data_IF_586171448320
#
_entry.id   IF_586171448320
#
_cell.length_a   1.000
_cell.length_b   1.000
_cell.length_c   1.000
_cell.angle_alpha   90.00
_cell.angle_beta   90.00
_cell.angle_gamma   90.00
#
_symmetry.space_group_name_H-M   'P 1'
#
loop_
_entity.id
_entity.type
_entity.pdbx_description
1 polymer ?
#
# COMPACT_ATOMS: atom_id res chain seq x y z
N UNK A 1 -0.90 -10.29 -26.76
CA UNK A 1 -0.39 -9.04 -26.39
C UNK A 1 -0.69 -9.16 -25.06
N UNK A 2 0.25 -8.57 -24.39
CA UNK A 2 0.31 -8.14 -23.09
C UNK A 2 -0.11 -6.55 -22.82
N UNK A 3 -1.08 -6.22 -21.89
CA UNK A 3 -1.58 -4.80 -21.85
C UNK A 3 -0.67 -4.56 -20.80
N UNK A 4 0.14 -2.89 -21.02
CA UNK A 4 1.26 -2.29 -20.03
C UNK A 4 0.15 -1.87 -18.97
N UNK A 5 1.13 -2.36 -17.75
CA UNK A 5 0.38 -1.50 -16.54
C UNK A 5 1.03 -0.05 -16.56
N UNK A 6 0.20 0.73 -16.54
CA UNK A 6 0.19 2.16 -16.00
C UNK A 6 -0.17 2.41 -14.31
N UNK A 7 1.03 3.04 -13.66
CA UNK A 7 0.99 3.58 -12.39
C UNK A 7 0.73 4.91 -12.27
N UNK A 8 -0.56 5.38 -11.49
CA UNK A 8 -1.07 6.74 -11.54
C UNK A 8 -1.85 7.16 -10.07
N UNK A 9 -2.02 8.16 -10.09
CA UNK A 9 -2.85 8.71 -8.63
C UNK A 9 -4.29 7.61 -8.56
N UNK A 10 -4.60 7.34 -7.38
CA UNK A 10 -5.89 6.90 -7.70
C UNK A 10 -7.05 8.19 -7.91
N UNK A 11 -7.90 7.97 -8.47
CA UNK A 11 -9.15 8.57 -8.75
C UNK A 11 -10.25 8.34 -7.57
N UNK A 12 -10.36 9.42 -6.79
CA UNK A 12 -11.39 9.22 -5.56
C UNK A 12 -12.72 9.48 -6.27
N UNK A 13 -13.74 8.91 -5.33
CA UNK A 13 -14.68 8.61 -5.70
C UNK A 13 -15.51 7.82 -7.10
N UNK A 14 -14.28 7.29 -7.53
CA UNK A 14 -14.37 6.22 -8.83
C UNK A 14 -14.83 4.69 -8.47
N UNK A 15 -14.88 3.94 -9.40
CA UNK A 15 -15.32 2.63 -8.95
C UNK A 15 -13.96 2.07 -8.81
N UNK A 16 -12.46 2.48 -9.13
CA UNK A 16 -11.46 2.21 -8.88
C UNK A 16 -10.98 2.16 -7.48
N UNK A 17 -11.70 3.57 -6.70
CA UNK A 17 -11.64 3.53 -5.29
C UNK A 17 -12.08 2.68 -4.93
N UNK A 18 -13.60 2.05 -5.06
CA UNK A 18 -14.88 1.15 -4.45
C UNK A 18 -14.04 0.23 -4.15
N UNK A 19 -13.16 -0.51 -5.30
CA UNK A 19 -13.11 -2.05 -6.03
C UNK A 19 -11.65 -2.05 -5.41
N UNK A 20 -10.74 -0.88 -4.78
CA UNK A 20 -9.17 -1.28 -4.51
C UNK A 20 -9.45 -1.28 -2.45
N UNK A 21 -10.69 -0.63 -2.48
CA UNK A 21 -10.91 -0.03 -1.24
C UNK A 21 -11.29 -1.45 -0.03
N UNK A 22 -12.47 -2.48 -1.57
CA UNK A 22 -12.89 -3.50 -1.26
C UNK A 22 -11.99 -4.64 -0.95
N UNK A 23 -11.02 -4.75 -1.80
CA UNK A 23 -10.06 -5.63 -1.93
C UNK A 23 -9.05 -5.68 -0.76
N UNK A 24 -8.43 -4.46 -0.33
CA UNK A 24 -7.53 -4.22 0.88
C UNK A 24 -8.42 -4.64 2.31
N UNK A 25 -9.97 -3.94 2.45
CA UNK A 25 -10.40 -4.57 3.58
C UNK A 25 -10.58 -5.88 3.38
N UNK A 26 -11.22 -6.60 2.41
CA UNK A 26 -11.34 -8.02 2.63
C UNK A 26 -9.78 -8.87 2.96
N UNK A 27 -9.03 -8.11 2.49
CA UNK A 27 -7.84 -8.84 2.58
C UNK A 27 -7.33 -9.00 4.06
N UNK A 28 -7.00 -7.60 4.70
CA UNK A 28 -7.06 -7.61 6.39
C UNK A 28 -8.44 -7.66 7.31
N UNK A 29 -9.17 -7.59 7.10
CA UNK A 29 -10.66 -7.28 8.07
C UNK A 29 -9.78 -8.74 9.07
N UNK A 30 -9.46 -9.97 8.65
CA UNK A 30 -9.56 -11.61 9.90
C UNK A 30 -8.26 -10.73 10.74
N UNK A 31 -7.05 -10.31 9.94
CA UNK A 31 -6.17 -10.14 10.69
C UNK A 31 -5.96 -8.82 11.80
N UNK A 32 -7.31 -7.89 11.41
CA UNK A 32 -7.25 -7.03 12.15
C UNK A 32 -9.33 -6.33 12.04
N UNK A 33 -9.58 -7.17 13.26
CA UNK A 33 -11.46 -7.40 13.37
C UNK A 33 -11.61 -5.38 13.80
N UNK A 34 -11.03 -4.55 13.83
CA UNK A 34 -11.47 -3.03 13.87
C UNK A 34 -11.27 -2.49 12.83
N UNK A 35 -10.31 -2.93 11.40
CA UNK A 35 -10.28 -2.44 10.33
C UNK A 35 -11.69 -2.04 9.09
N UNK A 36 -11.57 -0.91 8.66
CA UNK A 36 -13.20 -0.59 8.31
C UNK A 36 -12.49 0.06 7.02
N UNK A 37 -13.73 -0.30 5.66
CA UNK A 37 -14.01 -0.27 4.43
C UNK A 37 -13.51 1.61 4.64
N UNK A 38 -14.49 2.17 4.93
CA UNK A 38 -14.12 3.66 5.06
C UNK A 38 -12.87 4.18 5.14
N UNK A 39 -11.98 3.91 6.41
CA UNK A 39 -10.46 4.06 6.51
C UNK A 39 -9.48 4.18 5.27
N UNK A 40 -10.12 3.28 4.49
CA UNK A 40 -9.58 3.18 2.53
C UNK A 40 -9.96 4.08 2.00
N UNK A 41 -11.10 4.21 1.81
CA UNK A 41 -11.92 5.20 1.22
C UNK A 41 -12.00 6.56 1.40
N UNK A 42 -11.34 7.15 2.94
CA UNK A 42 -11.00 8.06 3.33
C UNK A 42 -9.65 8.55 2.72
N UNK A 43 -8.54 7.82 3.07
CA UNK A 43 -7.08 7.73 2.19
C UNK A 43 -7.40 8.20 1.07
N UNK A 44 -8.12 7.62 0.15
CA UNK A 44 -7.73 7.81 -1.20
C UNK A 44 -8.95 9.11 -1.28
N UNK A 45 -9.98 9.60 -0.59
CA UNK A 45 -9.84 11.05 -0.91
C UNK A 45 -9.28 12.14 -0.26
N UNK A 46 -8.53 11.62 0.52
CA UNK A 46 -7.39 12.65 0.96
C UNK A 46 -6.27 13.30 0.18
N UNK A 47 -5.97 11.63 -0.26
CA UNK A 47 -5.01 11.90 -1.04
C UNK A 47 -5.14 12.65 -2.17
N UNK A 48 -6.66 12.67 -3.05
CA UNK A 48 -7.01 13.70 -4.31
C UNK A 48 -7.11 14.91 -3.97
N UNK A 49 -6.95 15.56 -2.90
CA UNK A 49 -6.72 17.15 -2.45
C UNK A 49 -5.79 17.87 -2.59
N UNK A 50 -5.07 17.01 -2.09
CA UNK A 50 -3.32 17.35 -2.34
C UNK A 50 -2.38 16.33 -2.74
N UNK A 51 -2.11 16.46 -3.91
CA UNK A 51 -1.15 15.55 -4.31
C UNK A 51 0.79 15.94 -3.84
N UNK A 52 0.73 17.03 -3.38
CA UNK A 52 1.98 17.44 -2.68
C UNK A 52 2.32 17.03 -1.27
N UNK A 53 1.05 16.54 -0.64
CA UNK A 53 1.84 16.16 0.45
C UNK A 53 0.87 13.96 0.84
N UNK A 54 1.39 13.70 2.14
CA UNK A 54 0.65 12.66 2.22
C UNK A 54 -0.67 12.79 3.43
N UNK A 55 -1.64 12.02 2.96
CA UNK A 55 -1.35 10.52 2.20
C UNK A 55 -1.35 10.75 0.61
N UNK A 56 -0.78 9.55 0.00
CA UNK A 56 -1.24 9.35 -0.82
C UNK A 56 -1.26 8.35 -1.62
N UNK A 57 -2.24 8.21 -2.73
CA UNK A 57 -2.78 6.61 -3.25
C UNK A 57 -2.68 6.20 -4.57
N UNK A 58 -1.93 5.73 -4.77
CA UNK A 58 -1.78 4.88 -6.06
C UNK A 58 -2.70 3.75 -6.80
N UNK A 59 -2.80 4.08 -8.00
CA UNK A 59 -3.85 2.51 -8.78
C UNK A 59 -2.79 2.33 -10.00
N UNK A 60 -2.58 1.04 -9.87
CA UNK A 60 -2.11 0.26 -11.50
C UNK A 60 -3.06 -0.34 -12.29
N UNK A 61 -3.16 0.24 -13.48
CA UNK A 61 -4.11 -0.37 -14.23
C UNK A 61 -3.70 -0.92 -15.28
N UNK A 62 -4.57 -1.63 -16.13
CA UNK A 62 -4.03 -2.10 -17.51
C UNK A 62 -5.66 -1.59 -18.59
N UNK A 63 -4.97 -0.96 -19.77
CA UNK A 63 -6.00 -0.41 -20.15
C UNK A 63 -6.29 0.75 -19.34
N UNK A 64 -8.14 1.35 -19.87
CA UNK A 64 -8.60 2.32 -19.28
C UNK A 64 -9.70 1.69 -18.50
N UNK A 65 -10.02 0.35 -18.38
CA UNK A 65 -11.14 0.01 -17.90
C UNK A 65 -10.92 -1.24 -16.45
N UNK A 66 -9.56 -1.63 -16.19
CA UNK A 66 -9.16 -2.54 -15.53
C UNK A 66 -8.46 -2.25 -14.14
N UNK A 67 -8.81 -2.73 -13.21
CA UNK A 67 -7.43 -2.35 -11.88
C UNK A 67 -7.00 -3.71 -11.59
N UNK A 68 -5.62 -3.45 -11.76
CA UNK A 68 -4.34 -4.20 -11.25
C UNK A 68 -3.89 -4.06 -10.48
N UNK A 69 -4.22 -3.11 -9.50
CA UNK A 69 -3.37 -3.13 -8.06
C UNK A 69 -3.77 -1.68 -7.55
N UNK A 70 -3.56 -1.53 -6.12
CA UNK A 70 -3.55 -0.49 -5.30
C UNK A 70 -2.56 -0.68 -4.40
N UNK A 71 -2.41 0.77 -3.84
CA UNK A 71 -0.90 0.87 -2.90
C UNK A 71 -1.30 2.34 -2.48
N UNK A 72 -1.02 2.52 -0.89
CA UNK A 72 -0.65 4.11 -0.55
C UNK A 72 0.44 4.55 0.72
N UNK A 73 1.01 5.68 0.40
CA UNK A 73 1.80 6.29 1.55
C UNK A 73 0.95 6.97 2.89
N UNK A 74 0.45 6.01 3.87
CA UNK A 74 0.37 7.03 5.01
C UNK A 74 1.38 7.76 6.00
N UNK A 75 0.78 8.28 6.84
CA UNK A 75 2.19 9.11 8.11
C UNK A 75 1.56 8.11 9.46
N UNK A 76 0.50 7.34 9.51
CA UNK A 76 -0.14 6.70 10.53
C UNK A 76 -1.04 5.32 9.68
N UNK A 77 -0.48 4.43 9.81
CA UNK A 77 -0.89 3.39 9.25
C UNK A 77 -1.31 2.20 10.52
N UNK A 78 -1.88 2.98 11.56
CA UNK A 78 -3.00 1.97 12.39
C UNK A 78 -2.03 1.12 13.35
N UNK A 79 -0.70 0.67 13.52
CA UNK A 79 -0.11 -0.24 14.39
C UNK A 79 -0.11 0.19 15.54
N UNK A 80 -0.78 -1.04 16.30
CA UNK A 80 -0.80 -0.27 17.98
C UNK A 80 0.69 -0.15 18.80
N UNK A 81 1.42 -0.53 18.26
CA UNK A 81 2.44 -0.62 18.73
C UNK A 81 3.27 0.10 17.78
N UNK A 82 3.43 0.96 17.48
CA UNK A 82 4.26 1.65 16.74
C UNK A 82 5.49 2.67 17.07
N UNK A 83 6.46 2.56 17.01
CA UNK A 83 7.24 3.33 17.01
C UNK A 83 8.07 3.91 16.57
N UNK A 84 8.15 3.63 14.96
CA UNK A 84 8.62 3.77 14.05
C UNK A 84 7.76 4.94 13.47
N UNK A 85 8.46 5.87 12.85
CA UNK A 85 8.37 7.46 12.65
C UNK A 85 7.38 7.63 11.30
N UNK A 86 7.42 6.31 10.34
CA UNK A 86 6.39 6.37 9.33
C UNK A 86 7.96 7.60 8.05
N UNK A 87 7.01 7.76 6.88
CA UNK A 87 5.81 6.93 6.68
C UNK A 87 5.63 5.69 6.15
N UNK A 88 4.61 5.19 6.00
CA UNK A 88 4.29 3.55 5.67
C UNK A 88 3.31 3.49 4.44
N UNK A 89 4.04 2.33 3.53
CA UNK A 89 3.53 1.73 2.43
C UNK A 89 2.48 1.02 3.15
N UNK A 90 1.15 1.47 2.35
CA UNK A 90 -0.48 0.61 3.16
C UNK A 90 -1.20 0.29 2.18
N UNK A 91 -2.06 -1.08 2.22
CA UNK A 91 -3.15 -1.69 1.73
C UNK A 91 -2.29 -2.00 -0.09
N UNK A 92 -1.09 -2.19 0.19
CA UNK A 92 -0.53 -2.83 -1.32
C UNK A 92 -1.59 -4.16 -1.37
N UNK A 93 -2.24 -4.13 -2.54
CA UNK A 93 -3.14 -5.62 -3.16
C UNK A 93 -3.16 -5.56 -3.92
N UNK A 94 -2.86 -6.95 -5.22
CA UNK A 94 -2.84 -6.77 -6.45
C UNK A 94 -4.04 -7.88 -7.20
N UNK A 95 -4.32 -7.23 -8.07
CA UNK A 95 -5.65 -8.25 -8.64
C UNK A 95 -5.43 -9.73 -8.80
N UNK A 96 -5.76 -10.77 -8.10
CA UNK A 96 -5.01 -12.36 -8.55
C UNK A 96 -5.04 -12.25 -10.15
N UNK A 97 -5.66 -11.78 -10.93
CA UNK A 97 -5.36 -12.23 -12.23
C UNK A 97 -3.78 -11.30 -13.19
N UNK A 98 -3.60 -10.32 -12.04
CA UNK A 98 -2.17 -9.84 -12.29
C UNK A 98 -1.30 -10.27 -11.73
N UNK A 99 -1.27 -11.04 -10.88
CA UNK A 99 -0.22 -11.40 -10.24
C UNK A 99 0.65 -12.26 -11.08
N UNK A 100 1.57 -12.28 -10.63
CA UNK A 100 2.91 -12.62 -11.15
C UNK A 100 3.69 -12.46 -12.68
N UNK A 101 3.24 -10.63 -12.17
CA UNK A 101 3.35 -9.66 -13.46
C UNK A 101 4.53 -8.49 -12.84
N UNK A 102 4.43 -8.53 -11.46
CA UNK A 102 5.46 -7.69 -10.99
C UNK A 102 5.05 -5.88 -10.72
N UNK A 103 3.35 -6.54 -10.33
CA UNK A 103 2.78 -5.40 -10.06
C UNK A 103 2.26 -4.88 -9.04
N UNK A 104 2.60 -5.56 -7.82
CA UNK A 104 3.19 -5.28 -6.39
C UNK A 104 4.39 -4.47 -6.54
N UNK A 105 5.40 -5.35 -7.02
CA UNK A 105 6.65 -4.35 -6.79
C UNK A 105 6.85 -3.03 -7.26
N UNK A 106 6.05 -2.52 -8.71
CA UNK A 106 5.97 -1.57 -9.58
C UNK A 106 5.16 -0.71 -8.33
N UNK A 107 4.37 -1.11 -7.99
CA UNK A 107 3.08 -0.08 -6.62
C UNK A 107 3.98 0.48 -5.52
N UNK A 108 4.79 -0.48 -5.02
CA UNK A 108 5.81 -0.31 -3.85
C UNK A 108 6.69 0.73 -4.14
N UNK A 109 7.50 0.36 -5.74
CA UNK A 109 8.57 1.14 -5.81
C UNK A 109 8.14 2.52 -5.90
N UNK A 110 6.86 2.48 -6.91
CA UNK A 110 6.57 3.77 -7.52
C UNK A 110 6.17 4.27 -5.63
N UNK A 111 5.40 4.15 -4.98
CA UNK A 111 5.38 4.23 -3.54
C UNK A 111 6.20 5.14 -2.41
N UNK A 112 7.55 4.43 -2.82
CA UNK A 112 8.76 4.89 -2.29
C UNK A 112 9.20 6.04 -2.98
N UNK A 113 9.21 6.10 -4.42
CA UNK A 113 9.72 7.00 -4.96
C UNK A 113 9.27 8.38 -4.62
N UNK A 114 7.50 8.51 -4.42
CA UNK A 114 7.21 8.99 -4.57
C UNK A 114 7.01 10.06 -2.94
N UNK A 115 7.23 8.92 -2.20
CA UNK A 115 7.34 9.35 -0.28
C UNK A 115 8.65 10.46 -0.19
N UNK A 116 9.87 9.97 -1.57
CA UNK A 116 11.29 10.71 -1.30
C UNK A 116 11.05 11.79 -2.02
N UNK A 117 10.02 11.75 -3.16
CA UNK A 117 10.24 13.33 -3.53
C UNK A 117 9.75 14.49 -2.62
N UNK A 118 8.68 13.93 -1.85
CA UNK A 118 8.04 14.42 -0.28
C UNK A 118 9.23 14.81 0.63
N UNK A 119 10.66 14.38 0.59
CA UNK A 119 11.34 14.64 1.44
C UNK A 119 11.65 13.51 2.23
N UNK A 120 10.71 12.22 2.50
CA UNK A 120 10.90 11.28 3.13
C UNK A 120 12.15 10.31 2.75
N UNK A 121 13.29 9.92 3.89
CA UNK A 121 14.09 9.40 3.26
C UNK A 121 13.83 7.52 3.45
N UNK A 122 13.16 7.48 4.86
CA UNK A 122 13.34 6.15 5.48
C UNK A 122 11.53 5.99 5.49
N UNK A 123 11.20 4.66 4.48
CA UNK A 123 10.02 4.38 4.27
C UNK A 123 9.65 2.86 4.87
N UNK A 124 8.46 2.92 5.82
CA UNK A 124 8.23 1.53 6.47
C UNK A 124 6.75 0.64 6.03
N UNK A 125 7.04 -0.01 6.20
CA UNK A 125 5.54 -1.48 5.76
C UNK A 125 5.55 -2.31 6.93
N UNK A 126 4.16 -2.98 6.76
CA UNK A 126 5.08 -4.27 7.98
C UNK A 126 3.51 -5.45 6.88
N UNK A 127 4.20 -6.17 7.34
CA UNK A 127 3.36 -7.42 6.48
C UNK A 127 3.56 -8.53 7.42
N UNK A 128 2.11 -9.69 6.77
CA UNK A 128 2.10 -10.85 8.06
C UNK A 128 2.87 -11.97 7.37
N UNK A 129 3.23 -12.10 6.05
CA UNK A 129 3.76 -13.29 5.81
C UNK A 129 4.63 -13.49 4.33
N UNK A 130 4.75 -12.39 3.88
CA UNK A 130 5.62 -11.88 2.62
C UNK A 130 6.87 -10.78 3.10
N UNK A 131 6.85 -11.22 4.24
CA UNK A 131 8.81 -10.28 3.92
C UNK A 131 9.59 -10.68 3.25
N UNK A 132 10.40 -12.14 3.00
CA UNK A 132 11.50 -12.75 2.18
C UNK A 132 10.55 -12.05 0.84
N UNK A 133 9.57 -11.52 0.30
CA UNK A 133 9.24 -10.95 -1.17
C UNK A 133 10.03 -9.61 -0.98
N UNK A 134 9.10 -8.96 0.14
CA UNK A 134 10.00 -7.26 0.47
C UNK A 134 11.71 -7.41 0.19
N UNK A 135 12.44 -7.90 1.19
CA UNK A 135 13.32 -8.42 0.87
C UNK A 135 14.59 -8.43 -0.62
N UNK A 136 13.27 -8.96 -1.49
CA UNK A 136 14.25 -9.34 -2.46
C UNK A 136 14.08 -7.92 -3.67
N UNK A 137 13.68 -6.64 -3.04
CA UNK A 137 13.67 -5.44 -3.36
C UNK A 137 13.63 -4.59 -2.78
N UNK A 138 14.98 -4.43 -2.13
CA UNK A 138 15.54 -3.37 -1.18
C UNK A 138 14.76 -3.18 0.35
N UNK A 139 13.79 -3.93 0.44
CA UNK A 139 13.04 -3.95 2.06
C UNK A 139 14.31 -4.49 3.17
N UNK A 140 14.53 -4.16 4.28
CA UNK A 140 14.68 -4.95 5.38
C UNK A 140 13.99 -4.85 6.86
N UNK A 141 14.05 -6.41 7.39
CA UNK A 141 13.51 -6.49 8.59
C UNK A 141 13.89 -5.67 9.64
N UNK A 142 13.03 -4.88 10.53
CA UNK A 142 13.13 -4.58 11.44
C UNK A 142 12.98 -4.86 12.50
N UNK A 143 11.60 -5.66 12.96
CA UNK A 143 11.43 -6.46 14.08
C UNK A 143 9.77 -7.26 13.92
N UNK A 144 9.70 -7.98 15.12
CA UNK A 144 8.55 -8.73 14.62
C UNK A 144 7.69 -8.10 16.00
N UNK A 145 5.82 -8.32 15.55
CA UNK A 145 5.18 -7.98 16.52
C UNK A 145 4.22 -8.60 16.26
N UNK A 146 2.70 -8.17 16.85
CA UNK A 146 1.44 -8.69 16.47
C UNK A 146 0.37 -7.41 16.45
N UNK A 147 -0.92 -7.88 15.22
CA UNK A 147 -2.02 -7.65 15.74
C UNK A 147 -2.84 -8.33 15.83
N UNK A 148 -3.67 -8.16 17.19
CA UNK A 148 -4.78 -8.92 17.67
C UNK A 148 -4.17 -10.27 17.77
N UNK A 149 -3.19 -10.55 18.22
CA UNK A 149 -2.35 -11.96 18.15
C UNK A 149 -1.56 -12.63 16.64
N UNK A 150 -2.07 -11.96 16.01
CA UNK A 150 -1.18 -12.36 14.54
C UNK A 150 0.49 -12.21 14.01
N UNK A 151 0.66 -12.79 14.14
CA UNK A 151 2.62 -11.84 14.00
C UNK A 151 2.84 -11.26 12.64
N UNK A 152 3.69 -9.90 12.85
CA UNK A 152 3.71 -9.17 11.82
C UNK A 152 5.33 -8.82 11.67
N UNK A 153 5.44 -8.77 10.41
CA UNK A 153 6.83 -7.85 10.36
C UNK A 153 7.07 -6.62 9.92
N UNK A 154 7.64 -6.03 10.84
CA UNK A 154 7.87 -3.87 10.40
C UNK A 154 9.29 -4.43 9.58
N UNK A 155 9.18 -3.97 8.00
CA UNK A 155 10.11 -3.70 7.71
C UNK A 155 10.59 -2.23 7.02
N UNK A 156 12.05 -1.36 6.53
CA UNK A 156 12.07 -0.48 6.47
C UNK A 156 12.92 -0.59 5.01
N UNK A 157 12.50 0.63 4.03
CA UNK A 157 13.53 0.61 2.81
C UNK A 157 14.01 2.13 2.89
N UNK A 158 15.60 2.00 3.23
CA UNK A 158 16.02 3.02 3.32
C UNK A 158 17.03 3.66 2.51
N UNK A 159 17.23 5.07 2.13
CA UNK A 159 18.21 5.51 0.95
C UNK A 159 19.61 4.85 1.10
#
# INVERSE_FOLDING_TARGET
>A
MTTDIVISDMPANSEFAHLGAQWAFDDWKETDPNDDIQWYLNVYSESAIDPSSLPLSLAATAGNDLLAGVACVVLDDALPDAIEPGPWVAAVFVNPEFRGRSVGKQLVTEAVRRARELGHTDVYLYTRDVAHWYETFGWERVRETHIHNKPITVMVNRV
#
